data_IF_540652922695
#
_entry.id   IF_540652922695
#
_cell.length_a   1.000
_cell.length_b   1.000
_cell.length_c   1.000
_cell.angle_alpha   90.00
_cell.angle_beta   90.00
_cell.angle_gamma   90.00
#
_symmetry.space_group_name_H-M   'P 1'
#
loop_
_entity.id
_entity.type
_entity.pdbx_description
1 polymer ?
#
# COMPACT_ATOMS: atom_id res chain seq x y z
N UNK A 1 1.56 27.72 -14.49
CA UNK A 1 2.81 28.44 -13.95
C UNK A 1 3.56 27.12 -13.03
N UNK A 2 4.66 27.01 -13.18
CA UNK A 2 5.64 26.22 -12.65
C UNK A 2 5.24 24.56 -12.43
N UNK A 3 5.75 23.62 -13.04
CA UNK A 3 6.36 21.94 -12.37
C UNK A 3 7.63 22.85 -11.62
N UNK A 4 7.66 22.18 -10.73
CA UNK A 4 8.84 21.79 -10.04
C UNK A 4 9.73 20.17 -10.10
N UNK A 5 10.35 20.26 -10.57
CA UNK A 5 11.27 18.99 -11.27
C UNK A 5 12.34 19.07 -9.89
N UNK A 6 12.89 18.62 -9.18
CA UNK A 6 14.03 18.35 -8.48
C UNK A 6 14.74 16.97 -8.77
N UNK A 7 15.35 17.14 -9.56
CA UNK A 7 17.11 16.93 -9.46
C UNK A 7 17.19 15.58 -8.68
N UNK A 8 17.49 14.19 -9.56
CA UNK A 8 18.41 13.26 -9.62
C UNK A 8 19.65 14.15 -9.38
N UNK A 9 20.80 13.64 -8.26
CA UNK A 9 22.19 13.73 -8.28
C UNK A 9 22.29 12.44 -8.00
N UNK A 10 23.29 12.10 -9.11
CA UNK A 10 24.10 10.73 -9.29
C UNK A 10 25.84 11.14 -8.41
N UNK A 11 26.16 11.12 -7.33
CA UNK A 11 26.97 11.19 -6.82
C UNK A 11 28.02 9.75 -6.54
N UNK A 12 28.78 9.08 -7.82
CA UNK A 12 29.79 7.93 -7.60
C UNK A 12 31.25 8.48 -7.57
N UNK A 13 31.91 7.71 -6.51
CA UNK A 13 33.37 7.61 -6.65
C UNK A 13 33.92 8.48 -5.81
N UNK A 14 34.31 7.93 -4.32
CA UNK A 14 35.36 7.34 -4.28
C UNK A 14 35.48 7.20 -2.67
N UNK A 15 36.23 6.07 -2.80
CA UNK A 15 37.03 5.03 -1.14
C UNK A 15 38.02 6.42 -0.58
N UNK A 16 38.86 6.54 0.13
CA UNK A 16 39.63 5.45 0.21
C UNK A 16 38.93 5.18 2.59
N UNK A 17 38.92 3.81 3.44
CA UNK A 17 39.94 2.75 3.54
C UNK A 17 41.02 3.11 4.49
N UNK A 18 41.22 2.97 5.70
CA UNK A 18 41.75 2.97 6.92
C UNK A 18 42.48 3.96 7.61
N UNK A 19 42.41 4.05 8.81
CA UNK A 19 42.95 4.21 9.78
C UNK A 19 42.99 3.76 11.21
N UNK A 20 43.24 3.01 11.38
CA UNK A 20 44.11 1.93 12.65
C UNK A 20 45.49 2.01 12.32
N UNK A 21 46.18 2.26 14.00
CA UNK A 21 47.73 2.59 13.88
C UNK A 21 48.20 3.93 14.22
N UNK A 22 48.78 4.11 15.50
CA UNK A 22 49.58 4.13 16.76
C UNK A 22 50.82 3.51 15.85
N UNK A 23 51.99 4.52 15.83
CA UNK A 23 53.01 4.31 15.78
C UNK A 23 54.00 6.37 15.84
N UNK A 24 54.30 6.10 17.11
CA UNK A 24 55.73 6.69 17.33
C UNK A 24 56.35 8.31 16.98
N UNK A 25 56.35 9.09 17.72
CA UNK A 25 58.06 10.07 17.44
C UNK A 25 58.15 10.88 18.94
N UNK A 26 59.02 10.32 19.98
CA UNK A 26 60.18 11.34 19.93
C UNK A 26 59.83 12.48 20.63
N UNK A 27 60.14 12.70 21.82
CA UNK A 27 61.98 12.96 22.68
C UNK A 27 62.17 12.07 23.99
N UNK A 28 63.21 11.06 23.88
CA UNK A 28 63.43 10.91 25.01
C UNK A 28 64.68 12.24 25.44
N UNK A 29 64.58 12.61 27.03
CA UNK A 29 65.63 12.66 27.84
C UNK A 29 65.04 13.10 29.09
N UNK A 30 66.33 12.26 30.16
CA UNK A 30 66.43 12.60 31.20
C UNK A 30 65.80 11.23 32.22
N UNK A 31 67.93 10.56 32.35
CA UNK A 31 67.35 9.55 33.39
C UNK A 31 68.18 10.03 34.62
N UNK A 32 67.52 9.99 35.87
CA UNK A 32 68.46 9.27 36.51
C UNK A 32 68.54 7.98 37.03
N UNK A 33 69.25 6.78 36.78
CA UNK A 33 70.28 5.95 37.41
C UNK A 33 68.51 5.08 39.40
N UNK A 34 68.59 4.36 38.77
CA UNK A 34 68.59 3.26 39.68
C UNK A 34 68.17 3.10 40.70
N UNK A 35 66.77 2.20 41.17
CA UNK A 35 66.93 1.57 42.17
C UNK A 35 65.91 0.02 41.97
N UNK A 36 66.38 -1.02 42.01
CA UNK A 36 65.36 -2.07 42.46
C UNK A 36 64.12 -2.12 42.77
N UNK A 37 63.12 -1.79 42.60
CA UNK A 37 61.87 -1.48 43.89
C UNK A 37 61.04 -2.68 43.88
N UNK A 38 62.06 -3.87 44.56
CA UNK A 38 61.46 -4.67 45.50
C UNK A 38 59.71 -5.46 45.20
N UNK A 39 59.91 -6.90 45.19
CA UNK A 39 58.80 -7.77 45.04
C UNK A 39 57.97 -7.31 46.14
N UNK A 40 57.19 -6.44 46.29
CA UNK A 40 56.01 -6.16 46.62
C UNK A 40 55.11 -7.39 45.96
N UNK A 41 54.80 -8.28 47.91
CA UNK A 41 53.66 -9.07 47.57
C UNK A 41 52.48 -8.57 47.72
N UNK A 42 51.90 -9.03 46.06
CA UNK A 42 50.34 -8.06 45.25
C UNK A 42 49.37 -8.20 46.41
N UNK A 43 49.70 -9.15 47.42
CA UNK A 43 48.65 -9.07 48.44
C UNK A 43 48.86 -8.67 49.94
N UNK A 44 48.88 -7.48 50.26
CA UNK A 44 49.55 -7.36 51.45
C UNK A 44 48.57 -8.23 52.60
N UNK A 45 49.03 -8.45 53.51
CA UNK A 45 47.50 -9.06 54.83
C UNK A 45 47.46 -7.84 55.39
N UNK A 46 46.06 -7.18 55.12
CA UNK A 46 45.90 -6.38 55.26
C UNK A 46 45.64 -6.85 57.17
N UNK A 47 46.22 -6.32 58.29
CA UNK A 47 45.79 -6.99 60.13
C UNK A 47 44.45 -7.17 60.31
N UNK A 48 44.01 -8.48 60.12
CA UNK A 48 43.01 -8.44 61.23
C UNK A 48 42.42 -8.47 62.13
N UNK A 49 41.83 -7.25 63.06
CA UNK A 49 41.98 -6.94 64.62
C UNK A 49 41.01 -7.80 65.72
N UNK A 50 40.20 -9.07 64.86
CA UNK A 50 39.33 -9.69 65.47
C UNK A 50 39.85 -11.15 64.72
N UNK A 51 40.46 -12.12 65.43
CA UNK A 51 40.39 -13.52 64.39
C UNK A 51 39.50 -14.81 65.30
N UNK A 52 38.56 -14.12 65.93
CA UNK A 52 37.34 -14.73 66.73
C UNK A 52 35.91 -14.90 65.78
N UNK A 53 35.67 -15.67 65.54
CA UNK A 53 34.05 -15.94 64.79
C UNK A 53 34.89 -16.18 63.28
N UNK A 54 35.22 -17.52 63.45
CA UNK A 54 35.67 -18.17 62.20
C UNK A 54 33.88 -18.23 60.90
N UNK A 55 34.59 -18.43 59.69
CA UNK A 55 33.65 -18.17 58.51
C UNK A 55 34.22 -19.43 57.62
N UNK A 56 33.18 -19.79 56.58
CA UNK A 56 33.20 -20.77 55.78
C UNK A 56 33.23 -20.06 54.51
N UNK A 57 34.11 -20.07 53.64
CA UNK A 57 34.18 -19.89 52.19
C UNK A 57 34.88 -20.97 51.20
N UNK A 58 34.11 -21.03 50.06
CA UNK A 58 34.78 -21.56 48.92
C UNK A 58 36.53 -20.99 48.94
N UNK A 59 37.29 -22.02 48.45
CA UNK A 59 38.60 -21.65 47.46
C UNK A 59 38.59 -23.12 46.21
N UNK A 60 38.42 -22.42 45.15
CA UNK A 60 37.73 -23.30 44.07
C UNK A 60 36.84 -24.77 43.96
N UNK A 61 35.65 -24.02 44.98
CA UNK A 61 34.59 -24.68 45.05
C UNK A 61 34.82 -26.03 46.55
N UNK A 62 36.03 -25.53 46.76
CA UNK A 62 36.43 -26.33 48.05
C UNK A 62 35.92 -26.06 49.32
N UNK A 63 35.63 -26.67 50.28
CA UNK A 63 35.09 -25.60 51.57
C UNK A 63 36.29 -25.27 52.73
N UNK A 64 36.91 -24.35 52.46
CA UNK A 64 38.23 -23.72 53.73
C UNK A 64 37.17 -22.92 54.79
N UNK A 65 37.65 -23.04 55.95
CA UNK A 65 37.55 -22.17 56.99
C UNK A 65 38.32 -21.10 57.52
N UNK A 66 38.28 -20.17 57.05
CA UNK A 66 38.72 -18.48 57.72
C UNK A 66 38.67 -18.83 59.00
N UNK A 67 39.90 -17.87 59.69
CA UNK A 67 39.73 -17.53 61.02
C UNK A 67 38.48 -16.16 61.27
N UNK A 68 38.85 -15.11 60.19
CA UNK A 68 37.92 -14.42 60.32
C UNK A 68 36.73 -13.75 59.50
N UNK A 69 36.01 -13.26 58.77
CA UNK A 69 35.77 -12.89 58.06
C UNK A 69 36.61 -11.54 57.07
N UNK A 70 37.43 -10.99 57.96
CA UNK A 70 38.32 -10.13 57.53
C UNK A 70 39.57 -11.16 56.70
N UNK A 71 39.89 -11.86 56.91
CA UNK A 71 40.86 -12.81 57.00
C UNK A 71 40.35 -13.04 55.20
N UNK A 72 39.15 -13.81 55.04
CA UNK A 72 38.40 -14.30 53.82
C UNK A 72 38.32 -13.08 52.84
N UNK A 73 37.79 -11.91 53.35
CA UNK A 73 37.57 -10.63 52.39
C UNK A 73 39.26 -10.65 51.90
N UNK A 74 40.02 -10.58 52.61
CA UNK A 74 41.08 -10.36 51.97
C UNK A 74 42.19 -10.86 51.03
N UNK A 75 41.57 -12.70 51.26
CA UNK A 75 42.07 -13.74 50.23
C UNK A 75 41.22 -13.22 49.46
N UNK A 76 39.61 -12.83 48.98
CA UNK A 76 39.10 -12.27 47.62
C UNK A 76 39.31 -10.92 47.02
N UNK A 77 39.82 -10.13 47.98
CA UNK A 77 40.87 -9.19 47.27
C UNK A 77 41.50 -9.66 46.70
N UNK A 78 43.13 -10.46 46.98
CA UNK A 78 43.81 -10.79 46.72
C UNK A 78 43.79 -11.21 45.73
N UNK A 79 43.03 -12.27 45.49
CA UNK A 79 42.31 -13.41 43.90
C UNK A 79 41.90 -12.38 43.11
N UNK A 80 41.63 -11.59 43.36
CA UNK A 80 40.56 -10.70 42.25
C UNK A 80 42.14 -9.78 41.92
N UNK A 81 42.79 -9.16 42.39
CA UNK A 81 44.12 -8.57 42.07
C UNK A 81 44.70 -9.34 41.29
N UNK A 82 45.25 -10.78 41.67
CA UNK A 82 45.92 -11.44 40.83
C UNK A 82 45.13 -11.66 39.74
N UNK A 83 43.96 -11.76 39.60
CA UNK A 83 43.19 -11.81 38.24
C UNK A 83 43.36 -10.96 36.92
N UNK A 84 43.48 -9.42 37.87
CA UNK A 84 43.47 -8.71 36.85
C UNK A 84 44.87 -8.46 36.27
N UNK A 85 46.31 -8.96 37.00
CA UNK A 85 47.71 -9.15 36.89
C UNK A 85 48.38 -10.09 36.23
N UNK A 86 47.85 -11.37 37.10
CA UNK A 86 48.58 -12.58 36.05
C UNK A 86 48.19 -13.43 35.15
N UNK A 87 46.60 -13.32 35.00
CA UNK A 87 45.71 -13.80 34.09
C UNK A 87 45.72 -15.57 34.19
N UNK A 88 46.33 -16.63 34.57
CA UNK A 88 46.25 -17.65 34.55
C UNK A 88 46.44 -18.00 36.05
N UNK A 89 45.47 -19.30 36.47
CA UNK A 89 45.70 -19.65 37.69
C UNK A 89 45.09 -19.24 38.69
N UNK A 90 44.37 -17.97 39.00
CA UNK A 90 43.66 -17.68 40.51
C UNK A 90 42.67 -18.39 41.34
N UNK A 91 42.54 -18.77 42.29
CA UNK A 91 41.34 -19.13 43.28
C UNK A 91 40.57 -18.59 43.39
N UNK A 92 39.29 -19.24 42.88
CA UNK A 92 38.08 -18.50 43.31
C UNK A 92 37.46 -18.82 44.25
N UNK A 93 37.71 -17.49 45.05
CA UNK A 93 37.19 -17.52 46.85
C UNK A 93 36.15 -17.06 46.61
N UNK A 94 35.25 -17.76 47.51
CA UNK A 94 33.68 -16.75 47.68
C UNK A 94 33.30 -17.27 49.02
N UNK A 95 32.07 -16.11 49.79
CA UNK A 95 31.96 -16.15 51.21
C UNK A 95 30.25 -17.38 50.91
N UNK A 96 30.47 -18.51 52.10
CA UNK A 96 29.35 -19.17 51.84
C UNK A 96 28.58 -18.72 53.60
N UNK A 97 29.15 -18.55 54.37
CA UNK A 97 28.31 -18.67 55.83
C UNK A 97 29.35 -18.21 57.12
N UNK A 98 28.68 -17.70 58.04
CA UNK A 98 29.08 -17.35 59.32
C UNK A 98 29.46 -18.73 60.25
N UNK A 99 30.84 -18.96 60.57
CA UNK A 99 30.73 -20.22 61.56
C UNK A 99 32.18 -21.28 60.60
N UNK A 100 32.56 -22.36 61.28
CA UNK A 100 32.93 -23.37 61.17
C UNK A 100 32.49 -24.08 59.33
N UNK A 101 33.23 -24.45 58.48
CA UNK A 101 33.34 -24.97 57.37
C UNK A 101 33.02 -27.14 58.08
N UNK A 102 31.68 -26.95 57.87
CA UNK A 102 31.36 -28.31 57.85
C UNK A 102 30.65 -29.22 56.96
N UNK A 103 31.02 -30.36 56.46
CA UNK A 103 30.56 -31.28 55.22
C UNK A 103 28.97 -31.35 55.14
N UNK A 104 28.34 -31.08 56.29
CA UNK A 104 26.38 -31.02 56.50
C UNK A 104 26.32 -29.92 55.60
N UNK A 105 26.99 -28.84 56.50
CA UNK A 105 26.31 -27.44 56.15
C UNK A 105 26.55 -27.18 54.77
N UNK A 106 28.01 -27.64 54.01
CA UNK A 106 28.24 -27.22 52.16
C UNK A 106 27.45 -27.90 51.75
N UNK A 107 27.15 -29.30 51.74
CA UNK A 107 26.52 -29.80 51.25
C UNK A 107 24.83 -29.45 51.54
N UNK A 108 24.11 -28.88 52.14
CA UNK A 108 22.78 -28.53 52.17
C UNK A 108 23.03 -27.07 51.30
N UNK A 109 23.86 -26.30 51.43
CA UNK A 109 24.19 -25.18 50.61
C UNK A 109 24.19 -25.38 48.55
N UNK A 110 25.22 -25.96 48.71
CA UNK A 110 25.28 -26.26 47.44
C UNK A 110 24.39 -26.93 46.62
N UNK A 111 23.11 -27.98 47.59
CA UNK A 111 21.85 -28.36 46.63
C UNK A 111 21.05 -27.31 46.71
N UNK A 112 20.69 -26.49 47.41
CA UNK A 112 19.93 -25.29 47.44
C UNK A 112 20.37 -24.35 46.14
N UNK A 113 21.44 -24.11 45.77
CA UNK A 113 22.44 -23.38 44.95
C UNK A 113 21.90 -24.51 43.67
N UNK A 114 22.04 -25.54 43.73
CA UNK A 114 21.64 -26.09 42.53
C UNK A 114 20.27 -26.30 42.23
N UNK A 115 19.47 -26.36 43.42
CA UNK A 115 18.11 -26.30 42.39
C UNK A 115 17.42 -24.57 42.52
N UNK A 116 18.27 -23.93 43.04
CA UNK A 116 17.79 -22.42 42.54
C UNK A 116 18.19 -22.17 40.81
N UNK A 117 19.56 -22.28 40.84
CA UNK A 117 19.53 -22.80 39.20
C UNK A 117 18.64 -23.33 38.30
N UNK A 118 18.37 -24.86 38.67
CA UNK A 118 17.33 -25.39 38.57
C UNK A 118 15.86 -24.80 38.00
N UNK A 119 15.43 -23.46 39.16
CA UNK A 119 14.50 -23.08 38.81
C UNK A 119 14.67 -21.88 37.99
N UNK A 120 15.53 -21.26 37.70
CA UNK A 120 15.99 -19.90 36.52
C UNK A 120 15.89 -20.89 35.04
N UNK A 121 16.48 -22.05 35.51
CA UNK A 121 16.82 -22.57 33.62
C UNK A 121 15.56 -23.02 33.68
N UNK A 122 14.31 -23.46 34.31
CA UNK A 122 12.86 -23.89 34.32
C UNK A 122 12.30 -22.34 33.81
N UNK A 123 12.48 -21.22 34.08
CA UNK A 123 11.73 -20.09 34.05
C UNK A 123 12.27 -19.70 32.72
N UNK A 124 13.11 -19.67 32.11
CA UNK A 124 14.00 -19.33 30.97
C UNK A 124 13.46 -20.18 29.96
N UNK A 125 13.61 -21.48 29.93
CA UNK A 125 12.95 -21.94 29.65
C UNK A 125 11.24 -22.01 29.10
N UNK A 126 10.35 -22.23 29.76
CA UNK A 126 8.99 -21.68 29.99
C UNK A 126 8.91 -20.26 29.38
N UNK A 127 9.96 -19.55 29.57
CA UNK A 127 10.14 -18.00 28.58
C UNK A 127 10.20 -18.09 27.46
N UNK A 128 11.33 -19.04 27.15
CA UNK A 128 11.32 -19.36 25.69
C UNK A 128 10.05 -19.61 25.00
N UNK A 129 9.24 -20.40 25.25
CA UNK A 129 8.42 -21.30 24.54
C UNK A 129 6.98 -20.38 24.88
N UNK A 130 6.83 -19.14 25.57
CA UNK A 130 6.30 -18.02 25.02
C UNK A 130 6.60 -17.33 23.98
N UNK A 131 7.91 -17.36 23.97
CA UNK A 131 8.67 -16.97 22.90
C UNK A 131 8.02 -17.05 21.27
N UNK A 132 8.27 -18.30 21.66
CA UNK A 132 8.22 -19.31 20.51
C UNK A 132 6.41 -19.04 19.98
N UNK A 133 5.77 -19.86 20.57
CA UNK A 133 4.57 -19.39 20.69
C UNK A 133 3.94 -18.04 20.10
N UNK A 134 4.30 -16.91 20.95
CA UNK A 134 3.93 -15.44 20.54
C UNK A 134 4.73 -15.14 18.93
N UNK A 135 5.89 -15.87 18.57
CA UNK A 135 6.33 -15.14 17.15
C UNK A 135 5.45 -16.36 16.38
N UNK A 136 4.90 -17.61 16.66
CA UNK A 136 4.12 -17.97 15.81
C UNK A 136 3.17 -17.33 15.40
N UNK A 137 2.02 -17.34 16.61
CA UNK A 137 1.01 -16.03 16.55
C UNK A 137 1.10 -14.61 15.79
N UNK A 138 2.37 -13.95 15.61
CA UNK A 138 2.84 -13.24 14.82
C UNK A 138 2.94 -14.01 13.46
N UNK A 139 3.49 -14.89 12.77
CA UNK A 139 3.72 -15.56 11.57
C UNK A 139 2.07 -15.85 10.53
N UNK A 140 1.35 -16.20 11.74
CA UNK A 140 0.07 -16.44 11.41
C UNK A 140 -0.48 -15.50 10.85
N UNK A 141 -0.85 -14.61 12.24
CA UNK A 141 -0.94 -12.78 11.33
C UNK A 141 -0.74 -11.87 10.13
N UNK A 142 0.80 -12.00 10.07
CA UNK A 142 1.16 -11.69 8.88
C UNK A 142 0.94 -12.44 7.38
N UNK A 143 0.55 -13.76 7.54
CA UNK A 143 0.18 -14.09 6.76
C UNK A 143 -1.25 -14.19 5.94
N UNK A 144 -2.23 -13.72 7.23
CA UNK A 144 -3.34 -13.58 6.92
C UNK A 144 -3.48 -12.14 6.74
N UNK A 145 -2.53 -11.10 6.96
CA UNK A 145 -2.68 -9.64 6.69
C UNK A 145 -2.14 -9.92 5.24
N UNK A 146 -1.28 -9.99 4.35
CA UNK A 146 -1.31 -10.99 3.19
C UNK A 146 -2.04 -11.00 2.22
N UNK A 147 -2.85 -11.98 3.10
CA UNK A 147 -4.27 -12.61 2.03
C UNK A 147 -4.98 -11.65 2.10
N UNK A 148 -5.43 -10.89 3.06
CA UNK A 148 -6.18 -9.67 2.90
C UNK A 148 -5.66 -8.60 2.11
N UNK A 149 -4.47 -8.30 1.73
CA UNK A 149 -4.33 -7.44 1.16
C UNK A 149 -4.53 -7.85 -0.54
N UNK A 150 -4.42 -9.07 -0.51
CA UNK A 150 -4.60 -9.31 -1.85
C UNK A 150 -5.75 -9.65 -2.40
N UNK A 151 -6.57 -9.65 -1.55
CA UNK A 151 -8.01 -10.16 -1.65
C UNK A 151 -8.77 -8.31 -1.93
N UNK A 152 -8.50 -7.40 -1.21
CA UNK A 152 -8.29 -5.67 -1.50
C UNK A 152 -8.06 -5.69 -3.12
N UNK A 153 -6.57 -5.95 -2.96
CA UNK A 153 -6.59 -5.44 -5.05
C UNK A 153 -6.97 -6.80 -5.77
N UNK A 154 -7.23 -7.78 -5.74
CA UNK A 154 -8.48 -8.03 -6.51
C UNK A 154 -9.55 -7.78 -6.13
N UNK A 155 -9.75 -7.25 -5.52
CA UNK A 155 -11.38 -6.56 -5.54
C UNK A 155 -11.44 -5.21 -6.05
N UNK A 156 -10.28 -4.48 -6.01
CA UNK A 156 -10.01 -2.94 -6.71
C UNK A 156 -9.02 -2.98 -8.26
N UNK A 157 -9.13 -4.26 -8.53
CA UNK A 157 -8.97 -4.78 -9.81
C UNK A 157 -10.58 -4.57 -10.58
N UNK A 158 -11.25 -5.71 -10.02
CA UNK A 158 -12.71 -5.70 -10.17
C UNK A 158 -13.54 -4.74 -10.47
N UNK A 159 -14.04 -3.52 -9.43
CA UNK A 159 -13.98 -2.42 -9.48
C UNK A 159 -13.06 -1.56 -10.62
N UNK A 160 -12.20 -1.31 -10.88
CA UNK A 160 -12.00 -0.61 -12.39
C UNK A 160 -12.31 -1.14 -13.72
N UNK A 161 -12.44 -2.76 -13.61
CA UNK A 161 -12.76 -3.16 -14.38
C UNK A 161 -14.31 -2.97 -14.46
N UNK A 162 -14.89 -2.92 -14.02
CA UNK A 162 -16.56 -2.25 -13.74
C UNK A 162 -16.65 -1.10 -14.74
N UNK A 163 -15.84 0.06 -13.98
CA UNK A 163 -15.89 1.04 -13.94
C UNK A 163 -15.99 1.61 -15.48
N UNK A 164 -14.60 0.77 -16.17
CA UNK A 164 -14.24 1.02 -17.75
C UNK A 164 -15.50 0.29 -18.08
N UNK A 165 -16.30 -0.59 -18.00
CA UNK A 165 -17.83 -1.40 -18.80
C UNK A 165 -18.68 0.01 -18.47
N UNK A 166 -18.81 0.11 -17.56
CA UNK A 166 -19.84 1.93 -16.95
C UNK A 166 -19.91 2.58 -18.04
N UNK A 167 -18.35 3.11 -18.02
CA UNK A 167 -18.09 4.21 -18.98
C UNK A 167 -18.17 4.04 -20.43
N UNK A 168 -18.08 2.53 -21.16
CA UNK A 168 -18.09 2.72 -22.23
C UNK A 168 -19.69 2.32 -22.40
N UNK A 169 -20.45 1.74 -21.16
CA UNK A 169 -22.24 1.71 -21.51
C UNK A 169 -22.47 2.87 -21.81
N UNK A 170 -22.43 4.11 -21.18
CA UNK A 170 -22.52 5.32 -20.71
C UNK A 170 -22.50 5.97 -22.65
N UNK A 171 -20.77 6.05 -23.08
CA UNK A 171 -20.86 6.39 -24.25
C UNK A 171 -21.74 5.93 -25.30
N UNK A 172 -22.00 4.76 -25.19
CA UNK A 172 -22.81 3.59 -25.87
C UNK A 172 -24.37 4.66 -25.95
N UNK A 173 -25.33 4.48 -24.99
CA UNK A 173 -26.06 5.18 -24.61
C UNK A 173 -26.19 7.02 -25.15
N UNK A 174 -25.10 7.58 -25.00
CA UNK A 174 -24.94 9.12 -25.24
C UNK A 174 -25.36 9.31 -27.08
N UNK A 175 -24.70 8.41 -27.77
CA UNK A 175 -24.01 7.91 -29.28
C UNK A 175 -25.69 7.61 -29.23
N UNK A 176 -26.51 6.88 -28.85
CA UNK A 176 -27.49 6.09 -29.45
C UNK A 176 -28.98 7.33 -29.29
N UNK A 177 -28.58 8.21 -27.69
CA UNK A 177 -29.50 9.28 -27.50
C UNK A 177 -29.21 10.05 -28.86
N UNK A 178 -28.09 10.46 -29.06
CA UNK A 178 -27.92 11.93 -30.21
C UNK A 178 -28.59 11.26 -31.72
N UNK A 179 -28.45 9.49 -31.93
CA UNK A 179 -28.85 9.33 -33.22
C UNK A 179 -30.15 9.70 -33.04
N UNK A 180 -31.21 9.27 -31.96
CA UNK A 180 -32.55 9.36 -32.06
C UNK A 180 -33.10 10.53 -31.89
N UNK A 181 -32.43 11.46 -31.71
CA UNK A 181 -32.66 12.93 -31.77
C UNK A 181 -32.38 13.43 -33.47
N UNK A 182 -31.69 12.95 -33.93
CA UNK A 182 -31.38 13.44 -35.01
C UNK A 182 -32.72 12.70 -36.08
N UNK A 183 -32.86 11.35 -35.81
CA UNK A 183 -34.29 10.54 -36.42
C UNK A 183 -35.50 11.22 -36.06
N UNK A 184 -35.68 11.70 -35.19
CA UNK A 184 -36.71 12.74 -34.37
C UNK A 184 -36.80 13.96 -35.54
N UNK A 185 -35.37 14.68 -35.90
CA UNK A 185 -35.56 15.49 -36.49
C UNK A 185 -36.07 15.69 -38.03
N UNK A 186 -35.48 14.72 -38.73
CA UNK A 186 -35.74 13.73 -40.46
C UNK A 186 -37.30 13.67 -40.08
N UNK A 187 -38.03 12.92 -39.06
CA UNK A 187 -39.54 12.54 -38.85
C UNK A 187 -40.73 14.24 -39.15
N UNK A 188 -40.15 15.30 -38.02
CA UNK A 188 -40.33 16.36 -38.09
C UNK A 188 -40.33 17.23 -39.18
N UNK A 189 -39.23 16.69 -40.33
CA UNK A 189 -38.86 17.69 -41.57
C UNK A 189 -40.04 17.14 -42.69
N UNK A 190 -39.80 15.49 -42.56
CA UNK A 190 -40.94 14.86 -43.45
C UNK A 190 -42.07 15.08 -42.94
N UNK A 191 -42.56 15.32 -42.20
CA UNK A 191 -43.99 15.58 -42.04
C UNK A 191 -44.57 16.75 -42.73
N UNK A 192 -43.67 17.85 -42.56
CA UNK A 192 -43.75 18.94 -42.86
C UNK A 192 -43.43 18.90 -44.28
N UNK A 193 -42.84 18.28 -45.09
CA UNK A 193 -42.60 18.62 -46.35
C UNK A 193 -43.83 17.78 -46.79
N UNK A 194 -44.55 16.63 -46.35
CA UNK A 194 -45.87 15.96 -46.25
C UNK A 194 -47.13 16.83 -46.31
N UNK A 195 -47.39 17.75 -45.49
CA UNK A 195 -48.28 18.76 -45.17
C UNK A 195 -48.36 19.91 -46.37
N UNK A 196 -47.28 20.41 -46.61
CA UNK A 196 -46.67 21.28 -47.74
C UNK A 196 -47.05 20.54 -48.94
N UNK A 197 -46.83 19.20 -49.36
CA UNK A 197 -47.59 18.90 -50.90
C UNK A 197 -48.68 18.52 -50.78
N UNK A 198 -49.45 18.31 -49.86
CA UNK A 198 -50.65 17.96 -49.56
C UNK A 198 -51.20 19.34 -49.85
N UNK A 199 -51.24 20.61 -48.88
CA UNK A 199 -51.88 22.38 -49.40
C UNK A 199 -51.31 22.01 -51.05
N UNK A 200 -50.49 21.88 -51.86
CA UNK A 200 -50.59 21.88 -53.27
C UNK A 200 -51.06 21.51 -53.93
N UNK A 201 -51.50 19.81 -53.48
CA UNK A 201 -52.41 19.22 -54.07
C UNK A 201 -53.36 19.49 -54.30
N UNK A 202 -54.15 20.15 -53.14
CA UNK A 202 -55.80 20.96 -52.32
C UNK A 202 -55.72 22.29 -53.35
N UNK A 203 -54.54 22.78 -53.79
CA UNK A 203 -54.86 24.05 -54.94
C UNK A 203 -54.93 23.61 -56.17
N UNK A 204 -54.09 22.35 -56.38
CA UNK A 204 -53.88 22.25 -57.90
C UNK A 204 -55.76 21.47 -58.45
N UNK A 205 -56.02 20.79 -56.92
CA UNK A 205 -57.83 20.27 -57.21
C UNK A 205 -58.15 21.52 -57.41
N UNK A 206 -58.43 22.42 -56.91
CA UNK A 206 -59.04 23.90 -56.65
C UNK A 206 -58.98 24.51 -58.28
N UNK A 207 -57.46 24.50 -58.27
CA UNK A 207 -57.46 24.98 -59.99
C UNK A 207 -57.93 24.21 -60.99
N UNK A 208 -57.84 23.08 -61.12
CA UNK A 208 -58.17 21.90 -61.70
C UNK A 208 -59.94 22.09 -61.79
N UNK A 209 -60.72 22.05 -60.82
CA UNK A 209 -62.17 22.29 -60.52
C UNK A 209 -62.48 23.78 -61.29
N UNK A 210 -61.95 24.78 -61.29
CA UNK A 210 -62.20 25.91 -61.87
C UNK A 210 -61.58 25.68 -63.58
N UNK A 211 -60.76 25.35 -63.69
CA UNK A 211 -60.86 24.91 -65.41
C UNK A 211 -61.79 24.10 -65.70
N UNK A 212 -62.31 22.99 -64.83
CA UNK A 212 -63.23 22.60 -65.32
C UNK A 212 -65.03 22.72 -65.75
N UNK A 213 -64.32 23.91 -64.73
CA UNK A 213 -66.39 24.76 -65.07
C UNK A 213 -66.14 25.81 -65.98
N UNK A 214 -65.04 26.22 -66.41
CA UNK A 214 -64.51 27.12 -67.83
C UNK A 214 -65.02 26.22 -68.87
N UNK A 215 -64.07 25.05 -69.15
CA UNK A 215 -64.35 24.25 -69.91
C UNK A 215 -65.99 23.69 -70.45
N UNK A 216 -66.77 23.42 -69.42
CA UNK A 216 -68.09 23.14 -68.84
C UNK A 216 -69.20 24.54 -69.96
N UNK A 217 -68.40 25.67 -69.35
CA UNK A 217 -69.34 26.73 -69.83
C UNK A 217 -68.53 27.23 -71.17
N UNK A 218 -67.94 27.07 -71.57
CA UNK A 218 -67.33 26.96 -73.39
C UNK A 218 -68.30 26.15 -74.06
N UNK A 219 -68.04 24.64 -73.64
CA UNK A 219 -68.79 23.66 -74.90
C UNK A 219 -70.36 23.96 -74.59
N UNK A 220 -71.09 24.78 -72.98
CA UNK A 220 -72.23 25.01 -73.57
C UNK A 220 -72.61 26.13 -74.57
N UNK A 221 -71.86 27.09 -74.55
CA UNK A 221 -71.66 28.31 -75.68
C UNK A 221 -71.33 28.14 -77.21
N UNK A 222 -70.16 26.80 -77.58
CA UNK A 222 -70.36 25.91 -78.21
C UNK A 222 -71.54 25.71 -78.71
N UNK A 223 -72.15 24.74 -78.35
CA UNK A 223 -73.77 23.96 -78.82
C UNK A 223 -74.98 25.06 -78.81
N UNK A 224 -74.62 26.13 -78.35
CA UNK A 224 -75.62 27.52 -78.78
C UNK A 224 -75.16 27.82 -79.81
N UNK A 225 -73.88 28.05 -80.69
CA UNK A 225 -73.18 28.50 -81.59
C UNK A 225 -74.27 27.49 -82.89
N UNK A 226 -73.20 26.41 -82.73
CA UNK A 226 -73.83 24.79 -83.76
C UNK A 226 -75.57 25.13 -83.81
N UNK A 227 -76.29 25.32 -82.98
CA UNK A 227 -77.65 25.19 -83.58
C UNK A 227 -78.38 26.36 -84.22
N UNK A 228 -77.73 27.88 -83.53
CA UNK A 228 -78.07 28.65 -84.25
C UNK A 228 -77.52 28.73 -85.42
N UNK A 229 -75.99 27.98 -85.96
CA UNK A 229 -75.89 27.76 -87.33
C UNK A 229 -76.63 27.06 -88.00
N UNK A 230 -77.22 25.67 -86.97
CA UNK A 230 -78.20 25.15 -87.69
C UNK A 230 -79.29 25.42 -88.23
N UNK A 231 -80.22 26.61 -87.18
CA UNK A 231 -81.22 27.42 -88.08
C UNK A 231 -81.05 27.99 -89.10
N UNK A 232 -80.02 28.86 -89.13
CA UNK A 232 -79.46 29.79 -90.01
C UNK A 232 -79.23 29.11 -91.42
N UNK A 233 -78.85 27.97 -91.13
CA UNK A 233 -78.56 27.15 -92.94
C UNK A 233 -80.06 26.73 -92.99
N UNK A 234 -81.03 26.47 -92.53
CA UNK A 234 -82.53 26.09 -92.59
C UNK A 234 -82.92 27.59 -93.23
N UNK A 235 -83.05 28.45 -92.63
CA UNK A 235 -83.36 29.76 -92.89
C UNK A 235 -83.09 30.17 -94.79
N UNK A 236 -81.47 29.76 -94.95
CA UNK A 236 -80.89 30.07 -96.46
C UNK A 236 -81.35 29.16 -97.11
N UNK A 237 -81.67 27.33 -96.82
CA UNK A 237 -82.36 26.31 -97.83
C UNK A 237 -83.72 27.11 -98.25
N UNK A 238 -84.51 27.40 -96.93
CA UNK A 238 -85.77 27.46 -97.70
C UNK A 238 -85.89 28.94 -98.41
N UNK A 239 -84.89 30.54 -98.18
CA UNK A 239 -84.80 31.27 -99.61
C UNK A 239 -84.42 30.50 -100.59
N UNK A 240 -83.52 29.68 -100.75
CA UNK A 240 -83.47 28.68 -102.33
C UNK A 240 -84.44 28.34 -102.65
N UNK A 241 -85.38 27.75 -102.14
CA UNK A 241 -86.13 26.76 -102.76
C UNK A 241 -87.40 28.22 -103.18
N UNK A 242 -87.71 29.23 -102.48
CA UNK A 242 -88.14 30.46 -102.84
C UNK A 242 -88.14 30.65 -103.98
N UNK A 243 -86.97 31.01 -104.40
CA UNK A 243 -86.40 31.57 -105.65
C UNK A 243 -85.88 30.76 -106.82
N UNK A 244 -86.08 29.00 -106.52
CA UNK A 244 -86.10 28.53 -107.25
C UNK A 244 -87.67 28.08 -108.55
N UNK A 245 -88.75 28.73 -107.67
CA UNK A 245 -90.03 28.55 -108.38
C UNK A 245 -91.04 29.76 -109.04
N UNK A 246 -89.92 30.58 -109.81
CA UNK A 246 -90.27 32.01 -110.23
C UNK A 246 -89.69 31.56 -111.84
#
# INVERSE_FOLDING_TARGET
>A
MRAYSCLVILAVVSLPAQLLVSAESSEADNMPAAQPATSTPICEETVCPRLYMPVCGLVDGEPMTAPSRCVLNNKIRCSAILQRTLGNKIPTVSFLHSGPCSPKAYKSIRMRQSRDMDLENIEDDAGKEEIDATQADLVDKEALADDAEADMDAGNEEIVAGGEESDAAKKEIDATQADLVDKEALADDAEADMDAGNEEIVAGGEESDAAKKEIDAIQADLVNKEALADDAEADIDHAKELNDEE
#
